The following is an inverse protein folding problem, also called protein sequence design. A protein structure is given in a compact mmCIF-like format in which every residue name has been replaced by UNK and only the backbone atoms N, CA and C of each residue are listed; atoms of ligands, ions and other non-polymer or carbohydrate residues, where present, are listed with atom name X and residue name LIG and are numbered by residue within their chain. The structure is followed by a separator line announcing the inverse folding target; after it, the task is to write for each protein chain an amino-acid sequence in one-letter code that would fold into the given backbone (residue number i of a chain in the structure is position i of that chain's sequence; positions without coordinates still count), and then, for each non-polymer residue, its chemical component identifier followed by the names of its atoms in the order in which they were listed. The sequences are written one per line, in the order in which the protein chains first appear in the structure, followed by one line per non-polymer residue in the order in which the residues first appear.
data_IF_276959850050
#
_entry.id   IF_276959850050
#
_cell.length_a   1.000
_cell.length_b   1.000
_cell.length_c   1.000
_cell.angle_alpha   90.00
_cell.angle_beta   90.00
_cell.angle_gamma   90.00
#
_symmetry.space_group_name_H-M   'P 1'
#
loop_
_entity.id
_entity.type
_entity.pdbx_description
1 polymer ?
#
# COMPACT_ATOMS: atom_id res chain seq x y z
N UNK A 1 -6.85 -5.98 3.47
CA UNK A 1 -7.37 -6.43 1.60
C UNK A 1 -6.77 -5.41 0.58
N UNK A 2 -7.21 -3.53 0.98
CA UNK A 2 -7.10 -3.28 -0.42
C UNK A 2 -5.69 -3.37 -0.73
N UNK A 3 -4.91 -2.57 0.28
CA UNK A 3 -3.58 -2.23 0.42
C UNK A 3 -2.99 -4.30 -0.07
N UNK A 4 -3.11 -4.90 0.53
CA UNK A 4 -2.98 -6.65 0.12
C UNK A 4 -2.60 -6.86 -1.27
N UNK A 5 -4.00 -6.72 -1.50
CA UNK A 5 -4.48 -7.19 -3.06
C UNK A 5 -3.63 -5.93 -4.43
N UNK A 6 -3.42 -5.11 -3.87
CA UNK A 6 -3.29 -4.05 -4.75
C UNK A 6 -4.33 -3.61 -5.21
N UNK A 7 -5.37 -3.27 -4.67
CA UNK A 7 -6.73 -2.61 -5.18
C UNK A 7 -6.87 -1.38 -5.62
N UNK A 8 -7.67 -0.96 -6.64
CA UNK A 8 -7.80 0.49 -6.30
C UNK A 8 -8.46 0.72 -5.38
N UNK A 9 -8.41 2.27 -4.84
CA UNK A 9 -9.35 2.42 -3.31
C UNK A 9 -10.77 2.62 -3.71
N UNK A 10 -11.37 3.25 -5.32
CA UNK A 10 -12.39 2.79 -5.66
C UNK A 10 -13.13 1.88 -5.69
N UNK A 11 -12.51 0.30 -5.48
CA UNK A 11 -13.18 -0.69 -5.48
C UNK A 11 -14.35 -0.75 -4.22
N UNK A 12 -14.25 0.22 -2.83
CA UNK A 12 -15.56 0.35 -1.92
C UNK A 12 -16.32 1.28 -2.34
N UNK A 13 -16.55 1.64 -3.67
CA UNK A 13 -17.67 2.30 -3.63
C UNK A 13 -19.01 1.40 -4.85
N UNK A 14 -17.93 0.65 -5.32
CA UNK A 14 -18.76 -0.70 -6.41
C UNK A 14 -19.73 -1.18 -5.90
N UNK A 15 -21.03 -1.25 -6.18
CA UNK A 15 -22.05 -1.82 -6.17
C UNK A 15 -22.57 -3.40 -5.69
N UNK A 16 -21.28 -4.07 -6.38
CA UNK A 16 -21.54 -5.41 -5.51
C UNK A 16 -20.44 -5.14 -4.38
N UNK A 17 -19.68 -5.29 -4.28
CA UNK A 17 -18.93 -4.81 -3.27
C UNK A 17 -19.82 -4.56 -1.81
N UNK A 18 -20.59 -3.61 -2.13
CA UNK A 18 -21.00 -2.72 -1.29
C UNK A 18 -22.70 -4.00 -0.60
N UNK A 19 -23.04 -4.34 -1.76
CA UNK A 19 -24.19 -5.24 -1.14
C UNK A 19 -23.57 -6.63 -0.71
N UNK A 20 -22.66 -7.01 -0.92
CA UNK A 20 -22.00 -7.83 -0.31
C UNK A 20 -21.44 -7.47 1.48
N UNK A 21 -20.62 -6.48 1.44
CA UNK A 21 -20.67 -6.03 2.96
C UNK A 21 -21.81 -5.45 3.86
N UNK A 22 -23.01 -5.58 2.90
CA UNK A 22 -24.14 -5.42 3.80
C UNK A 22 -24.84 -7.17 4.07
N UNK A 23 -24.77 -7.69 3.14
CA UNK A 23 -25.04 -9.01 3.20
C UNK A 23 -25.12 -9.56 5.06
N UNK A 24 -26.21 -10.31 5.46
CA UNK A 24 -26.30 -10.43 6.92
C UNK A 24 -26.21 -8.88 7.83
N UNK A 25 -25.31 -8.25 7.25
CA UNK A 25 -25.39 -6.80 8.31
C UNK A 25 -25.81 -5.55 7.54
N UNK A 26 -27.30 -5.27 7.29
CA UNK A 26 -27.64 -4.03 6.63
C UNK A 26 -27.10 -2.92 7.27
N UNK A 27 -27.04 -2.56 8.55
CA UNK A 27 -26.61 -1.78 9.34
C UNK A 27 -25.22 -0.96 9.35
N UNK A 28 -24.12 -2.68 8.54
CA UNK A 28 -22.92 -1.91 9.11
C UNK A 28 -22.23 -1.00 7.91
N UNK A 29 -21.36 -0.16 8.47
CA UNK A 29 -21.21 1.10 7.65
C UNK A 29 -20.10 0.88 7.04
N UNK A 30 -20.26 0.88 5.37
CA UNK A 30 -19.18 0.80 4.37
C UNK A 30 -18.20 2.27 4.70
N UNK A 31 -17.12 1.87 4.51
CA UNK A 31 -15.65 3.40 4.64
C UNK A 31 -16.16 3.61 3.25
N UNK A 32 -15.92 4.96 3.04
CA UNK A 32 -15.78 6.02 1.24
C UNK A 32 -13.89 5.42 0.99
N UNK A 33 -14.02 5.86 -0.11
CA UNK A 33 -12.65 5.60 -0.46
C UNK A 33 -11.76 6.65 0.04
N UNK A 34 -11.81 7.34 0.81
CA UNK A 34 -10.77 8.74 1.21
C UNK A 34 -10.58 8.39 1.96
N UNK A 35 -11.60 7.34 3.04
CA UNK A 35 -10.92 7.56 4.26
C UNK A 35 -10.67 6.31 4.01
N UNK A 36 -10.48 4.89 3.63
CA UNK A 36 -9.96 4.20 3.43
C UNK A 36 -8.06 4.29 2.41
N UNK A 37 -8.26 5.14 1.69
CA UNK A 37 -6.75 5.89 1.26
C UNK A 37 -5.85 6.46 2.63
N UNK A 38 -6.68 7.73 3.27
CA UNK A 38 -6.20 7.84 4.60
C UNK A 38 -5.49 7.09 5.50
N UNK A 39 -6.47 5.77 5.98
CA UNK A 39 -5.74 5.28 6.86
C UNK A 39 -4.80 4.29 6.21
N UNK A 40 -5.03 3.79 4.72
CA UNK A 40 -3.56 3.17 4.22
C UNK A 40 -2.38 4.21 4.42
N UNK A 41 -2.44 5.12 4.00
CA UNK A 41 -1.46 6.61 4.25
C UNK A 41 -0.99 6.32 5.33
N UNK A 42 -1.28 6.38 6.70
CA UNK A 42 -1.42 6.30 8.28
C UNK A 42 -0.71 5.14 8.26
N UNK A 43 -1.28 3.88 7.90
CA UNK A 43 -0.15 2.60 8.00
C UNK A 43 0.93 2.45 7.09
N UNK A 44 1.07 2.99 6.26
CA UNK A 44 2.26 3.08 5.74
C UNK A 44 3.45 3.97 6.00
N UNK A 45 3.25 4.89 6.71
CA UNK A 45 3.87 6.40 7.51
C UNK A 45 4.11 5.71 8.59
N UNK A 46 3.52 4.62 9.68
CA UNK A 46 3.85 3.94 10.17
C UNK A 46 5.06 2.76 10.43
N UNK A 47 4.71 1.75 9.35
CA UNK A 47 5.65 0.75 8.70
C UNK A 47 7.03 1.74 8.39
N UNK A 48 6.43 2.60 7.78
CA UNK A 48 8.14 3.27 7.30
C UNK A 48 8.93 3.55 8.41
N UNK A 49 7.83 4.34 9.32
CA UNK A 49 8.96 4.56 10.64
C UNK A 49 9.67 3.56 11.14
N UNK A 50 9.08 2.17 11.34
CA UNK A 50 9.69 1.47 11.95
C UNK A 50 10.83 0.87 11.06
N UNK A 51 10.73 1.12 9.42
CA UNK A 51 11.54 0.38 8.86
C UNK A 51 12.60 1.02 8.59
N UNK A 52 12.26 2.60 8.68
CA UNK A 52 13.89 3.26 9.04
C UNK A 52 14.42 3.31 10.77
N UNK A 53 13.73 2.81 11.67
CA UNK A 53 14.80 2.50 13.06
C UNK A 53 15.39 1.17 12.65
N UNK A 54 14.70 -0.20 11.95
CA UNK A 54 15.17 -1.07 11.44
C UNK A 54 16.09 -0.81 10.90
N UNK A 55 16.38 0.14 10.06
CA UNK A 55 17.35 -0.26 8.86
C UNK A 55 18.44 0.33 9.53
N UNK A 56 18.62 1.68 10.71
CA UNK A 56 19.90 2.26 11.02
C UNK A 56 19.78 2.00 12.23
N UNK A 57 19.60 0.76 12.74
CA UNK A 57 20.07 -0.26 13.77
C UNK A 57 20.75 -1.68 13.23
N UNK A 58 20.40 -1.77 12.25
CA UNK A 58 21.55 -2.41 11.37
C UNK A 58 23.11 -2.41 11.14
N UNK A 59 23.93 -2.99 11.29
CA UNK A 59 25.36 -2.98 11.44
C UNK A 59 25.76 -4.20 10.17
N UNK A 60 24.72 -4.16 9.17
CA UNK A 60 24.75 -4.81 8.58
C UNK A 60 25.08 -4.56 7.05
N UNK A 61 25.58 -4.83 5.83
CA UNK A 61 25.34 -4.61 4.64
C UNK A 61 24.32 -4.61 3.48
N UNK A 62 23.40 -3.72 3.35
CA UNK A 62 22.28 -3.94 2.56
C UNK A 62 22.70 -4.14 0.99
N UNK A 63 22.26 -5.09 0.11
CA UNK A 63 22.05 -4.69 -1.07
C UNK A 63 21.11 -3.39 -1.86
N UNK A 64 21.31 -2.47 -2.52
CA UNK A 64 20.47 -1.80 -3.30
C UNK A 64 20.45 -1.95 -4.61
N UNK A 65 18.87 -2.33 -4.94
CA UNK A 65 19.03 -2.22 -6.30
C UNK A 65 18.30 -1.06 -6.73
N UNK A 66 18.47 -0.38 -8.15
CA UNK A 66 17.68 0.86 -8.71
C UNK A 66 17.53 0.36 -10.08
N UNK A 67 16.10 0.08 -10.46
CA UNK A 67 15.37 0.01 -11.67
C UNK A 67 15.20 0.76 -12.46
N UNK A 68 15.50 1.69 -13.40
CA UNK A 68 14.80 2.56 -14.35
C UNK A 68 14.29 2.24 -15.36
N UNK A 69 13.20 2.71 -16.18
CA UNK A 69 12.50 2.41 -17.49
C UNK A 69 11.39 3.62 -17.93
N UNK A 70 11.32 3.40 -19.11
CA UNK A 70 10.08 4.26 -19.44
C UNK A 70 8.95 3.78 -19.69
N UNK A 71 7.70 4.35 -19.04
CA UNK A 71 6.35 3.71 -18.68
C UNK A 71 5.92 4.10 -20.69
N UNK A 72 5.26 3.51 -21.57
CA UNK A 72 4.24 3.33 -22.12
C UNK A 72 3.83 4.97 -22.48
N UNK A 73 3.23 5.21 -21.13
CA UNK A 73 3.18 6.82 -21.30
C UNK A 73 3.75 8.42 -21.73
N UNK A 74 5.20 7.57 -21.88
CA UNK A 74 6.11 8.70 -21.80
C UNK A 74 7.04 9.17 -20.48
N UNK A 75 6.52 8.56 -19.20
CA UNK A 75 7.16 8.98 -18.08
C UNK A 75 8.46 8.09 -17.80
N UNK A 76 9.18 8.85 -17.45
CA UNK A 76 10.14 7.94 -17.04
C UNK A 76 9.88 7.66 -15.37
N UNK A 77 10.31 5.91 -14.77
CA UNK A 77 10.50 5.71 -13.45
C UNK A 77 11.37 5.10 -13.03
N UNK A 78 11.34 5.10 -11.98
CA UNK A 78 12.53 4.27 -11.13
C UNK A 78 12.03 4.23 -9.92
N UNK A 79 12.35 2.69 -9.74
CA UNK A 79 12.24 1.74 -8.71
C UNK A 79 13.30 1.86 -7.67
N UNK A 80 13.36 1.51 -6.21
CA UNK A 80 14.69 1.69 -5.45
C UNK A 80 14.44 0.48 -4.64
N UNK A 81 14.99 -0.77 -3.96
CA UNK A 81 14.53 -1.88 -3.94
C UNK A 81 15.87 -2.32 -3.39
N UNK A 82 15.68 -2.19 -1.67
CA UNK A 82 16.73 -2.70 -0.60
C UNK A 82 16.63 -4.01 0.00
N UNK A 83 17.85 -4.67 -0.39
CA UNK A 83 17.80 -6.36 0.09
C UNK A 83 18.54 -6.46 1.59
N UNK A 84 18.36 -6.79 2.50
CA UNK A 84 19.24 -7.75 3.82
C UNK A 84 18.91 -8.51 4.48
N UNK A 85 19.94 -9.40 4.48
CA UNK A 85 19.66 -10.74 5.19
C UNK A 85 19.38 -10.48 6.42
N UNK A 86 18.58 -11.30 7.36
CA UNK A 86 18.43 -11.16 8.97
C UNK A 86 19.03 -12.37 9.82
#
# INVERSE_FOLDING_TARGET
WVAENVRPFRTVLDCGYRWLQKEGRPSHYVLGKDTVARDVKKLYLATKAKLANDLQSCDYKVALAVDCWSSPNHHAMMSITVSWVH
#
